data_IF_948228289243
#
_entry.id   IF_948228289243
#
_cell.length_a   1.000
_cell.length_b   1.000
_cell.length_c   1.000
_cell.angle_alpha   90.00
_cell.angle_beta   90.00
_cell.angle_gamma   90.00
#
_symmetry.space_group_name_H-M   'P 1'
#
loop_
_entity.id
_entity.type
_entity.pdbx_description
1 polymer ?
#
# COMPACT_ATOMS: atom_id res chain seq x y z
N UNK A 1 -58.11 -61.49 -11.49
CA UNK A 1 -57.83 -60.92 -10.73
C UNK A 1 -56.34 -61.11 -10.76
N UNK A 2 -55.77 -61.66 -11.51
CA UNK A 2 -54.41 -61.84 -11.48
C UNK A 2 -53.40 -60.44 -11.98
N UNK A 3 -53.86 -59.67 -12.59
CA UNK A 3 -53.47 -58.70 -13.42
C UNK A 3 -53.03 -57.78 -12.35
N UNK A 4 -54.08 -57.57 -11.25
CA UNK A 4 -53.76 -56.67 -10.16
C UNK A 4 -52.80 -56.95 -9.34
N UNK A 5 -52.18 -58.29 -8.92
CA UNK A 5 -51.45 -58.88 -8.15
C UNK A 5 -50.15 -58.52 -8.88
N UNK A 6 -50.12 -58.50 -10.28
CA UNK A 6 -48.33 -58.66 -10.77
C UNK A 6 -48.60 -56.80 -11.18
N UNK A 7 -49.81 -56.02 -11.04
CA UNK A 7 -48.97 -54.62 -10.77
C UNK A 7 -48.55 -54.31 -9.32
N UNK A 8 -49.45 -54.56 -8.23
CA UNK A 8 -48.87 -54.64 -7.14
C UNK A 8 -47.12 -55.08 -7.20
N UNK A 9 -46.95 -56.52 -7.63
CA UNK A 9 -45.45 -56.49 -6.92
C UNK A 9 -44.77 -55.74 -7.91
N UNK A 10 -45.12 -55.11 -8.80
CA UNK A 10 -44.28 -53.95 -9.69
C UNK A 10 -44.08 -52.78 -8.89
N UNK A 11 -45.14 -52.65 -8.56
CA UNK A 11 -45.02 -51.56 -7.20
C UNK A 11 -44.52 -51.98 -6.30
N UNK A 12 -44.49 -52.36 -5.58
CA UNK A 12 -43.89 -52.83 -4.54
C UNK A 12 -41.89 -53.14 -4.78
N UNK A 13 -41.39 -53.72 -6.23
CA UNK A 13 -40.26 -54.01 -6.13
C UNK A 13 -39.77 -52.63 -6.78
N UNK A 14 -40.24 -51.56 -7.27
CA UNK A 14 -40.39 -49.84 -7.90
C UNK A 14 -39.95 -49.27 -6.27
N UNK A 15 -40.93 -49.21 -5.22
CA UNK A 15 -40.95 -48.59 -4.07
C UNK A 15 -39.88 -49.24 -3.39
N UNK A 16 -39.28 -49.96 -3.41
CA UNK A 16 -38.17 -50.36 -2.09
C UNK A 16 -36.80 -50.31 -3.07
N UNK A 17 -36.91 -50.70 -4.40
CA UNK A 17 -35.75 -49.48 -5.04
C UNK A 17 -35.60 -47.91 -5.08
N UNK A 18 -36.56 -47.30 -4.68
CA UNK A 18 -36.73 -46.17 -4.31
C UNK A 18 -35.93 -45.60 -3.18
N UNK A 19 -37.02 -46.71 -2.38
CA UNK A 19 -36.32 -46.54 -0.84
C UNK A 19 -34.67 -46.92 -0.49
N UNK A 20 -34.46 -47.94 -1.23
CA UNK A 20 -32.75 -48.27 -1.06
C UNK A 20 -32.16 -46.86 -1.93
N UNK A 21 -32.65 -46.29 -2.71
CA UNK A 21 -31.61 -45.04 -3.60
C UNK A 21 -31.88 -44.15 -2.75
N UNK A 22 -32.87 -43.65 -1.99
CA UNK A 22 -33.08 -42.47 -0.71
C UNK A 22 -32.15 -42.90 0.16
N UNK A 23 -31.94 -44.04 0.70
CA UNK A 23 -31.09 -44.61 1.67
C UNK A 23 -29.56 -44.65 1.90
N UNK A 24 -29.26 -44.55 0.29
CA UNK A 24 -27.97 -44.35 0.24
C UNK A 24 -27.55 -43.29 -0.55
N UNK A 25 -28.54 -41.95 -0.74
CA UNK A 25 -27.96 -40.98 -0.85
C UNK A 25 -28.02 -40.57 0.27
N UNK A 26 -28.32 -40.31 1.14
CA UNK A 26 -28.93 -39.91 2.66
C UNK A 26 -27.03 -40.66 3.55
N UNK A 27 -26.81 -42.06 3.28
CA UNK A 27 -25.44 -42.38 3.48
C UNK A 27 -24.53 -42.01 2.45
N UNK A 28 -24.38 -41.44 1.50
CA UNK A 28 -23.44 -40.44 0.47
C UNK A 28 -23.22 -38.92 1.12
N UNK A 29 -24.42 -38.73 1.29
CA UNK A 29 -24.17 -37.04 2.06
C UNK A 29 -23.30 -37.05 3.51
N UNK A 30 -23.86 -38.07 4.59
CA UNK A 30 -23.34 -38.39 5.57
C UNK A 30 -22.12 -38.08 5.49
N UNK A 31 -21.65 -39.21 4.65
CA UNK A 31 -19.81 -40.23 4.14
C UNK A 31 -19.05 -38.29 3.73
N UNK A 32 -19.63 -37.79 3.25
CA UNK A 32 -19.18 -36.47 2.78
C UNK A 32 -19.19 -35.36 3.95
N UNK A 33 -20.37 -35.32 4.72
CA UNK A 33 -20.45 -34.05 5.91
C UNK A 33 -19.12 -34.88 6.53
N UNK A 34 -19.06 -36.01 7.15
CA UNK A 34 -17.73 -36.65 7.79
C UNK A 34 -16.52 -36.07 6.64
N UNK A 35 -16.27 -36.52 6.04
CA UNK A 35 -15.22 -36.09 4.97
C UNK A 35 -15.03 -34.48 4.98
N UNK A 36 -15.84 -33.63 5.23
CA UNK A 36 -15.39 -32.35 5.49
C UNK A 36 -14.89 -31.87 6.49
N UNK A 37 -15.72 -33.13 7.46
CA UNK A 37 -15.49 -32.54 9.39
C UNK A 37 -13.98 -32.88 9.35
N UNK A 38 -13.40 -34.34 8.63
CA UNK A 38 -12.18 -34.66 8.72
C UNK A 38 -10.90 -33.60 8.69
N UNK A 39 -11.37 -32.95 8.00
CA UNK A 39 -10.17 -31.79 7.35
C UNK A 39 -9.56 -30.97 8.59
N UNK A 40 -11.18 -30.58 9.20
CA UNK A 40 -11.77 -29.25 10.49
C UNK A 40 -11.18 -29.91 10.97
N UNK A 41 -10.92 -31.64 11.58
CA UNK A 41 -10.51 -32.59 13.04
C UNK A 41 -9.16 -32.33 13.02
N UNK A 42 -8.09 -32.53 11.54
CA UNK A 42 -7.01 -32.40 11.79
C UNK A 42 -6.43 -30.87 11.85
N UNK A 43 -7.30 -29.46 11.28
CA UNK A 43 -6.55 -28.72 11.46
C UNK A 43 -6.66 -28.45 13.25
N UNK A 44 -7.94 -28.95 13.54
CA UNK A 44 -7.49 -28.71 14.89
C UNK A 44 -6.56 -29.46 16.05
N UNK A 45 -6.24 -30.98 15.20
CA UNK A 45 -5.43 -32.00 16.02
C UNK A 45 -3.98 -31.17 15.60
N UNK A 46 -3.92 -30.32 14.78
CA UNK A 46 -2.35 -29.31 14.36
C UNK A 46 -2.48 -28.27 14.98
N UNK A 47 -3.77 -27.50 15.52
CA UNK A 47 -3.52 -26.69 17.05
C UNK A 47 -3.27 -27.00 17.73
N UNK A 48 -3.75 -28.38 18.02
CA UNK A 48 -3.84 -28.92 19.66
C UNK A 48 -2.37 -29.09 20.10
N UNK A 49 -1.97 -30.13 19.41
CA UNK A 49 -0.46 -30.38 19.05
C UNK A 49 0.54 -29.14 19.14
N UNK A 50 0.03 -28.00 18.67
CA UNK A 50 0.86 -27.18 18.56
C UNK A 50 0.71 -26.43 20.13
N UNK A 51 -0.36 -26.64 20.96
CA UNK A 51 -0.62 -25.88 21.73
C UNK A 51 0.29 -27.09 22.85
N UNK A 52 0.31 -28.31 22.74
CA UNK A 52 0.90 -29.46 23.86
C UNK A 52 2.26 -29.00 23.26
N UNK A 53 2.85 -28.66 22.09
CA UNK A 53 4.14 -28.54 22.35
C UNK A 53 4.60 -27.00 23.24
N UNK A 54 3.39 -26.06 23.20
CA UNK A 54 4.20 -24.99 23.86
C UNK A 54 3.65 -25.16 25.40
N UNK A 55 2.59 -25.96 25.74
CA UNK A 55 2.66 -26.74 26.91
C UNK A 55 3.89 -27.35 27.59
N UNK A 56 4.02 -28.51 27.06
CA UNK A 56 5.19 -29.35 26.96
C UNK A 56 6.92 -28.99 27.59
N UNK A 57 6.39 -27.83 26.79
CA UNK A 57 8.24 -26.87 26.99
C UNK A 57 8.07 -27.24 28.24
N UNK A 58 9.20 -27.12 29.16
CA UNK A 58 9.47 -27.31 30.43
C UNK A 58 9.51 -25.71 31.21
N UNK A 59 8.30 -25.47 32.04
CA UNK A 59 8.80 -24.08 32.46
C UNK A 59 9.72 -24.02 32.88
N UNK A 60 10.46 -22.77 33.28
CA UNK A 60 11.62 -22.24 33.17
C UNK A 60 12.07 -22.72 34.69
N UNK A 61 13.10 -23.23 35.12
CA UNK A 61 13.27 -23.63 36.54
C UNK A 61 13.30 -22.25 37.48
N UNK A 62 12.76 -22.58 38.68
CA UNK A 62 12.68 -21.36 39.30
C UNK A 62 13.94 -20.65 39.47
N UNK A 63 15.37 -21.20 39.33
CA UNK A 63 16.84 -20.76 39.40
C UNK A 63 16.90 -20.20 38.45
N UNK A 64 16.68 -20.21 37.24
CA UNK A 64 16.56 -19.81 35.66
C UNK A 64 15.59 -18.43 36.13
N UNK A 65 14.44 -18.58 36.29
CA UNK A 65 13.65 -17.35 36.58
C UNK A 65 14.23 -16.30 37.05
N UNK A 66 14.56 -16.70 38.63
CA UNK A 66 15.46 -15.77 39.52
C UNK A 66 16.85 -15.22 39.21
N UNK A 67 17.58 -16.09 38.39
CA UNK A 67 18.61 -15.45 37.11
C UNK A 67 18.41 -14.58 36.19
N UNK A 68 17.14 -14.70 35.53
CA UNK A 68 16.57 -13.36 34.83
C UNK A 68 16.05 -12.29 35.35
N UNK A 69 15.37 -12.85 36.59
CA UNK A 69 15.00 -11.57 37.63
C UNK A 69 16.19 -10.86 37.72
N UNK A 70 17.38 -11.30 38.63
CA UNK A 70 18.16 -10.54 39.14
C UNK A 70 19.57 -9.89 37.80
N UNK A 71 19.03 -10.80 36.74
CA UNK A 71 19.86 -9.99 35.91
C UNK A 71 18.77 -8.84 35.17
N UNK A 72 17.51 -8.97 35.27
CA UNK A 72 16.70 -7.62 35.01
C UNK A 72 16.97 -6.76 35.68
N UNK A 73 17.21 -6.75 37.07
CA UNK A 73 17.51 -5.73 38.03
C UNK A 73 18.29 -5.19 38.15
N UNK A 74 19.55 -5.93 37.58
CA UNK A 74 20.73 -5.12 37.51
C UNK A 74 20.85 -4.54 36.66
N UNK A 75 20.58 -4.61 35.24
CA UNK A 75 19.99 -3.47 34.73
C UNK A 75 19.08 -2.43 34.06
N UNK A 76 18.37 -2.51 35.16
CA UNK A 76 17.55 -1.48 35.41
C UNK A 76 18.24 -0.35 36.33
N UNK A 77 18.72 0.73 35.38
CA UNK A 77 18.55 1.58 35.96
C UNK A 77 17.95 2.58 35.99
N UNK A 78 17.57 4.07 36.66
CA UNK A 78 16.85 5.35 36.93
C UNK A 78 16.88 5.79 35.12
N UNK A 79 15.96 6.07 35.15
CA UNK A 79 15.82 6.79 33.77
C UNK A 79 14.52 7.85 34.32
N UNK A 80 14.40 8.82 33.21
CA UNK A 80 13.60 9.97 33.60
C UNK A 80 12.43 10.30 32.27
N UNK A 81 11.43 10.47 32.50
CA UNK A 81 10.67 10.58 31.55
C UNK A 81 11.30 11.42 30.05
N UNK A 82 12.51 12.15 29.76
CA UNK A 82 12.73 12.78 29.01
C UNK A 82 13.44 11.95 28.16
N UNK A 83 14.38 10.73 28.98
CA UNK A 83 15.11 10.01 28.50
C UNK A 83 14.15 9.01 27.75
N UNK A 84 13.19 8.30 28.42
CA UNK A 84 11.91 7.55 28.06
C UNK A 84 11.57 8.23 26.96
N UNK A 85 11.32 9.22 27.05
CA UNK A 85 10.81 9.74 25.43
C UNK A 85 11.50 9.35 24.26
N UNK A 86 12.91 10.23 24.20
CA UNK A 86 13.73 10.24 23.28
C UNK A 86 14.41 8.35 23.09
N UNK A 87 14.01 7.53 23.99
CA UNK A 87 14.12 6.04 23.30
C UNK A 87 13.04 5.80 22.15
N UNK A 88 12.09 6.21 22.86
CA UNK A 88 10.48 5.97 21.95
C UNK A 88 10.80 6.31 20.56
N UNK A 89 11.05 8.08 20.65
CA UNK A 89 11.22 8.94 19.29
C UNK A 89 12.54 7.93 18.55
N UNK A 90 13.99 7.35 19.19
CA UNK A 90 14.74 6.84 18.39
C UNK A 90 14.45 5.35 18.04
N UNK A 91 12.69 5.05 18.19
CA UNK A 91 12.62 3.83 17.93
C UNK A 91 11.90 3.77 16.68
N UNK A 92 10.99 5.37 16.83
CA UNK A 92 10.02 5.46 15.70
C UNK A 92 11.08 6.03 14.40
N UNK A 93 12.14 6.76 14.98
CA UNK A 93 13.13 7.20 13.94
C UNK A 93 13.80 6.33 13.04
N UNK A 94 14.06 5.05 13.44
CA UNK A 94 14.78 3.97 13.47
C UNK A 94 14.00 3.18 12.40
N UNK A 95 12.87 2.68 12.92
CA UNK A 95 11.73 2.20 11.89
C UNK A 95 11.29 2.81 11.06
N UNK A 96 11.68 4.05 10.40
CA UNK A 96 11.69 5.07 9.17
C UNK A 96 9.77 5.53 9.79
N UNK A 97 9.44 6.15 10.81
CA UNK A 97 8.50 6.77 11.31
C UNK A 97 9.19 7.95 11.16
N UNK A 98 8.03 9.46 10.60
CA UNK A 98 8.41 10.58 10.63
C UNK A 98 8.38 11.51 11.58
N UNK A 99 9.05 11.41 12.55
CA UNK A 99 9.12 12.31 13.95
C UNK A 99 9.35 13.68 13.96
N UNK A 100 8.81 14.44 12.78
CA UNK A 100 8.57 15.80 12.86
C UNK A 100 7.16 15.93 13.77
N UNK A 101 7.21 17.25 14.80
CA UNK A 101 6.31 17.41 15.68
C UNK A 101 5.07 17.99 14.59
N UNK A 102 5.63 18.80 13.77
CA UNK A 102 5.16 19.61 12.76
C UNK A 102 4.12 18.95 11.57
N UNK A 103 4.69 17.56 11.52
CA UNK A 103 3.61 17.05 10.67
C UNK A 103 2.88 15.57 10.91
N UNK A 104 3.13 15.92 12.56
CA UNK A 104 1.89 14.71 13.23
C UNK A 104 1.70 13.68 13.31
N UNK A 105 2.46 12.50 12.25
CA UNK A 105 2.63 11.29 12.39
C UNK A 105 3.17 10.64 13.43
N UNK A 106 3.78 11.41 14.30
CA UNK A 106 4.38 10.65 15.52
C UNK A 106 3.99 11.86 16.79
N UNK A 107 3.44 10.97 18.17
CA UNK A 107 2.76 11.43 18.61
C UNK A 107 3.17 11.18 20.11
N UNK A 108 4.19 11.21 21.07
CA UNK A 108 4.18 10.69 22.43
C UNK A 108 3.58 11.73 23.43
N UNK A 109 2.77 11.08 24.15
CA UNK A 109 1.63 12.07 25.81
C UNK A 109 2.82 11.78 26.27
N UNK A 110 1.99 13.02 27.34
CA UNK A 110 2.39 12.87 28.36
C UNK A 110 2.86 11.67 29.31
N UNK A 111 4.00 11.61 29.51
CA UNK A 111 4.11 9.88 30.67
C UNK A 111 3.53 10.64 32.07
N UNK A 112 2.99 9.27 32.47
CA UNK A 112 2.39 9.09 33.71
C UNK A 112 3.18 7.98 34.98
N UNK A 113 3.47 8.52 35.79
CA UNK A 113 4.38 7.87 36.84
C UNK A 113 4.11 6.85 38.07
N UNK A 114 3.99 5.93 38.55
CA UNK A 114 3.96 5.37 39.27
C UNK A 114 5.07 4.78 39.80
N UNK A 115 5.27 4.14 40.88
CA UNK A 115 5.43 3.38 42.29
C UNK A 115 5.03 2.15 42.41
N UNK A 116 6.05 0.91 42.78
CA UNK A 116 4.94 -0.66 42.60
C UNK A 116 6.05 -1.09 43.33
N UNK A 117 5.93 -1.69 44.35
CA UNK A 117 6.87 -2.72 45.94
C UNK A 117 6.40 -3.83 45.08
N UNK A 118 7.53 -4.52 44.31
CA UNK A 118 8.02 -6.34 44.27
C UNK A 118 9.05 -6.79 44.91
N UNK A 119 8.93 -7.97 45.73
CA UNK A 119 9.94 -8.54 46.21
C UNK A 119 11.04 -7.67 47.65
N UNK A 120 10.56 -6.65 47.87
CA UNK A 120 11.08 -5.49 49.03
C UNK A 120 11.95 -4.48 47.76
N UNK A 121 11.76 -4.57 46.63
CA UNK A 121 12.04 -3.35 45.95
C UNK A 121 11.18 -2.64 45.18
N UNK A 122 11.81 -0.91 45.58
CA UNK A 122 10.46 -0.60 44.94
C UNK A 122 10.79 -0.26 43.42
N UNK A 123 10.43 0.11 42.04
CA UNK A 123 9.80 0.25 41.31
C UNK A 123 9.49 1.22 40.69
N UNK A 124 9.52 1.93 39.72
CA UNK A 124 8.43 3.81 38.98
C UNK A 124 8.56 2.75 37.56
N UNK A 125 7.32 3.11 37.45
CA UNK A 125 6.58 2.32 36.13
C UNK A 125 6.64 3.78 35.26
N UNK A 126 6.67 3.93 34.05
CA UNK A 126 7.17 5.24 33.00
C UNK A 126 5.82 4.96 32.30
N UNK A 127 4.24 5.39 32.55
CA UNK A 127 3.19 4.61 31.81
C UNK A 127 3.06 6.03 30.59
N UNK A 128 3.19 4.90 28.84
CA UNK A 128 2.57 6.26 27.69
C UNK A 128 1.49 5.67 27.27
N UNK A 129 0.55 6.35 27.49
CA UNK A 129 -1.19 5.95 27.16
C UNK A 129 -1.39 6.87 25.63
N UNK A 130 -1.67 6.25 24.72
CA UNK A 130 -2.17 6.89 23.45
C UNK A 130 -0.94 7.69 22.34
N UNK A 131 0.20 6.93 22.77
CA UNK A 131 1.12 7.32 21.41
C UNK A 131 0.65 7.16 20.22
N UNK A 132 0.24 8.16 19.36
CA UNK A 132 0.17 8.00 17.82
C UNK A 132 1.21 7.94 17.04
N UNK A 133 1.27 6.84 16.60
CA UNK A 133 2.03 6.59 15.10
C UNK A 133 1.28 6.91 13.73
N UNK A 134 1.71 7.27 12.48
CA UNK A 134 1.19 7.26 11.27
C UNK A 134 2.02 6.93 10.44
N UNK A 135 2.08 6.19 9.82
CA UNK A 135 3.25 5.51 8.01
C UNK A 135 2.60 4.40 7.14
N UNK A 136 3.20 4.50 6.74
CA UNK A 136 3.61 3.32 5.66
C UNK A 136 3.11 1.78 6.51
N UNK A 137 3.04 0.71 6.17
CA UNK A 137 2.32 -0.31 6.87
C UNK A 137 3.49 -0.71 7.33
N UNK A 138 4.81 -1.34 6.23
CA UNK A 138 6.41 -1.67 7.08
C UNK A 138 6.33 -0.66 8.02
N UNK A 139 7.15 0.31 7.99
CA UNK A 139 7.47 0.97 8.95
C UNK A 139 6.73 0.72 10.76
N UNK A 140 5.37 1.22 10.20
CA UNK A 140 4.84 0.73 11.14
C UNK A 140 4.96 -0.44 12.03
N UNK A 141 4.67 -1.46 11.17
CA UNK A 141 4.80 -2.87 12.20
C UNK A 141 6.33 -2.90 12.29
N UNK A 142 7.33 -2.49 11.80
CA UNK A 142 9.10 -2.24 12.64
C UNK A 142 8.70 -1.90 13.88
N UNK A 143 7.98 -0.55 14.12
CA UNK A 143 8.18 0.29 15.06
C UNK A 143 7.24 -0.65 16.28
N UNK A 144 6.07 -1.23 15.85
CA UNK A 144 5.39 -2.05 16.85
C UNK A 144 6.39 -2.91 17.10
N UNK A 145 6.83 -3.74 16.20
CA UNK A 145 7.96 -5.04 16.63
C UNK A 145 9.30 -4.81 18.08
N UNK A 146 9.60 -3.23 17.29
CA UNK A 146 10.82 -3.22 17.92
C UNK A 146 9.92 -3.12 19.32
N UNK A 147 8.97 -2.74 19.66
CA UNK A 147 8.31 -2.29 21.13
C UNK A 147 7.75 -3.61 22.02
N UNK A 148 7.14 -4.66 21.01
CA UNK A 148 7.24 -5.74 21.70
C UNK A 148 8.29 -6.74 21.74
N UNK A 149 9.40 -6.09 21.40
CA UNK A 149 10.80 -7.67 21.06
C UNK A 149 11.14 -7.23 22.28
N UNK A 150 11.44 -6.43 23.25
CA UNK A 150 12.22 -5.55 23.97
C UNK A 150 13.55 -5.68 23.67
N UNK A 151 13.91 -5.49 22.53
CA UNK A 151 15.59 -5.60 21.96
C UNK A 151 16.15 -4.17 22.10
N UNK A 152 15.30 -3.00 21.85
CA UNK A 152 16.20 -1.80 21.96
C UNK A 152 15.86 -1.13 23.90
N UNK A 153 14.42 -1.79 24.75
CA UNK A 153 14.52 -1.66 25.60
C UNK A 153 13.95 -2.98 26.25
N UNK A 154 14.97 -3.71 27.05
CA UNK A 154 13.73 -5.23 27.39
C UNK A 154 12.96 -4.68 28.61
N UNK A 155 13.18 -3.41 29.27
CA UNK A 155 11.83 -3.01 30.63
C UNK A 155 10.48 -2.14 30.14
N UNK A 156 10.84 -2.33 28.96
CA UNK A 156 9.63 -1.69 27.94
C UNK A 156 8.82 -2.59 27.76
N UNK A 157 7.27 -2.39 27.83
CA UNK A 157 6.26 -3.92 27.79
C UNK A 157 5.00 -2.90 27.11
N UNK A 158 4.86 -3.43 25.72
CA UNK A 158 3.60 -3.04 25.05
C UNK A 158 2.30 -3.70 25.56
N UNK A 159 1.54 -2.44 25.82
CA UNK A 159 0.55 -3.05 26.48
C UNK A 159 -0.93 -3.75 25.53
N UNK A 160 -1.26 -2.40 24.52
CA UNK A 160 -1.86 -2.24 23.73
C UNK A 160 -1.89 -1.90 22.20
N UNK A 161 -2.26 -2.49 21.49
CA UNK A 161 -2.26 -1.64 19.84
C UNK A 161 -3.42 -1.62 19.24
N UNK A 162 -3.78 -0.78 19.29
CA UNK A 162 -4.89 0.11 18.12
C UNK A 162 -4.65 0.28 16.75
N UNK A 163 -5.21 -0.52 15.90
CA UNK A 163 -5.06 -0.10 14.36
C UNK A 163 -6.08 0.22 13.52
N UNK A 164 -5.89 1.50 12.73
CA UNK A 164 -6.99 1.92 11.88
C UNK A 164 -6.00 2.43 10.77
N UNK A 165 -6.83 1.79 9.32
CA UNK A 165 -6.46 2.55 7.95
C UNK A 165 -6.70 4.15 7.66
N UNK A 166 -6.21 4.77 7.07
CA UNK A 166 -6.48 6.12 7.04
C UNK A 166 -6.19 6.41 6.00
N UNK A 167 -7.02 7.21 5.20
CA UNK A 167 -6.38 7.83 4.00
C UNK A 167 -5.81 8.62 3.74
N UNK A 168 -4.77 9.28 3.43
CA UNK A 168 -3.79 10.71 3.73
C UNK A 168 -3.84 11.16 2.07
N UNK A 169 -4.07 12.18 2.07
CA UNK A 169 -4.01 12.76 1.01
C UNK A 169 -2.51 13.53 1.07
N UNK A 170 -1.91 13.08 -0.09
CA UNK A 170 -0.43 13.95 -0.47
C UNK A 170 0.06 15.10 -0.66
N UNK A 171 0.43 15.90 0.50
CA UNK A 171 0.74 17.49 0.20
C UNK A 171 2.23 17.75 0.20
N UNK A 172 2.15 18.76 0.13
CA UNK A 172 3.47 19.38 -0.32
C UNK A 172 4.10 18.81 -1.77
N UNK A 173 5.39 19.29 -1.69
CA UNK A 173 6.55 18.41 -2.80
C UNK A 173 5.66 16.88 -3.55
N UNK A 174 5.47 16.60 -2.83
CA UNK A 174 4.83 15.09 -3.20
C UNK A 174 3.62 15.13 -3.74
N UNK A 175 2.79 15.59 -3.00
CA UNK A 175 1.48 16.38 -3.64
C UNK A 175 1.53 16.85 -5.04
N UNK A 176 2.31 18.14 -4.51
CA UNK A 176 2.76 18.91 -6.10
C UNK A 176 2.98 17.64 -7.40
N UNK A 177 4.06 16.99 -7.09
CA UNK A 177 4.35 16.11 -7.84
C UNK A 177 3.17 15.24 -8.67
N UNK A 178 2.22 14.65 -7.56
CA UNK A 178 1.05 13.74 -8.32
C UNK A 178 0.21 14.35 -9.00
N UNK A 179 -0.08 15.86 -8.45
CA UNK A 179 -1.02 16.48 -9.31
C UNK A 179 -0.09 16.93 -10.27
N UNK A 180 0.74 17.24 -11.09
CA UNK A 180 1.45 17.67 -12.18
C UNK A 180 1.14 16.38 -13.03
N UNK A 181 1.44 14.81 -12.33
CA UNK A 181 0.81 13.66 -12.86
C UNK A 181 -0.10 13.88 -13.98
N UNK A 182 -1.17 14.23 -12.69
CA UNK A 182 -2.34 13.98 -13.62
C UNK A 182 -2.61 14.85 -14.24
N UNK A 183 -2.06 15.96 -14.44
CA UNK A 183 -2.50 17.24 -15.26
C UNK A 183 -1.83 16.49 -16.72
N UNK A 184 -0.92 16.11 -16.83
CA UNK A 184 -0.32 15.72 -17.70
C UNK A 184 -0.60 14.35 -18.51
N UNK A 185 -1.22 13.18 -17.58
CA UNK A 185 -2.12 11.98 -18.24
C UNK A 185 -3.11 12.30 -18.69
N UNK A 186 -3.79 13.48 -17.86
CA UNK A 186 -5.28 13.69 -18.18
C UNK A 186 -5.05 14.32 -19.47
N UNK A 187 -4.17 15.66 -19.92
CA UNK A 187 -4.19 16.08 -20.96
C UNK A 187 -3.74 15.46 -22.49
N UNK A 188 -2.73 14.25 -21.98
CA UNK A 188 -2.66 12.89 -23.28
C UNK A 188 -3.74 12.25 -23.63
N UNK A 189 -4.56 12.00 -22.78
CA UNK A 189 -5.98 11.45 -22.96
C UNK A 189 -7.18 12.33 -23.73
N UNK A 190 -7.06 13.74 -23.19
CA UNK A 190 -8.26 14.84 -23.91
C UNK A 190 -7.45 14.90 -24.95
N UNK A 191 -6.11 15.29 -25.57
CA UNK A 191 -5.69 15.28 -27.09
C UNK A 191 -5.69 13.88 -27.61
N UNK A 192 -5.69 12.88 -27.20
CA UNK A 192 -5.90 11.70 -27.80
C UNK A 192 -7.66 11.15 -28.41
N UNK A 193 -8.37 11.92 -27.68
CA UNK A 193 -9.80 12.18 -27.72
C UNK A 193 -10.51 13.03 -28.54
N UNK A 194 -9.50 13.92 -28.67
CA UNK A 194 -9.87 15.32 -29.43
C UNK A 194 -9.07 14.81 -31.01
N UNK A 195 -8.29 14.49 -31.33
CA UNK A 195 -7.76 14.34 -32.35
C UNK A 195 -8.57 12.47 -32.91
N UNK A 196 -9.31 12.09 -32.24
CA UNK A 196 -10.06 10.74 -32.30
C UNK A 196 -8.87 9.90 -32.58
N UNK A 197 -7.61 9.84 -31.55
CA UNK A 197 -6.77 8.71 -31.41
C UNK A 197 -7.05 7.64 -30.71
N UNK A 198 -6.73 6.59 -31.05
CA UNK A 198 -6.59 4.93 -30.42
C UNK A 198 -5.39 5.14 -30.01
N UNK A 199 -4.36 5.28 -30.60
CA UNK A 199 -2.97 5.04 -30.69
C UNK A 199 -2.57 6.34 -30.77
N UNK A 200 -1.49 7.16 -30.09
CA UNK A 200 -0.11 7.92 -30.48
C UNK A 200 0.51 7.36 -31.67
N UNK A 201 0.44 7.98 -32.78
CA UNK A 201 0.99 7.19 -34.17
C UNK A 201 2.88 7.00 -33.61
N UNK A 202 3.72 8.26 -33.09
CA UNK A 202 4.85 8.46 -32.43
C UNK A 202 4.87 8.79 -31.50
N UNK A 203 5.46 7.75 -30.24
CA UNK A 203 4.97 8.66 -28.76
C UNK A 203 6.27 8.42 -28.63
N UNK A 204 6.93 9.49 -27.85
CA UNK A 204 7.90 9.14 -26.97
C UNK A 204 7.88 8.33 -25.31
N UNK A 205 8.18 7.35 -26.28
CA UNK A 205 7.89 6.24 -25.17
C UNK A 205 9.26 5.96 -24.25
N UNK A 206 9.11 4.77 -23.55
CA UNK A 206 10.09 4.27 -22.40
C UNK A 206 11.51 4.01 -23.84
N UNK A 207 11.15 3.30 -24.64
CA UNK A 207 11.94 2.51 -24.91
C UNK A 207 12.95 3.14 -26.00
N UNK A 208 12.30 5.02 -26.42
CA UNK A 208 13.48 5.94 -26.90
C UNK A 208 14.78 5.95 -25.63
N UNK A 209 14.15 6.17 -24.09
CA UNK A 209 15.26 6.08 -23.37
C UNK A 209 15.51 7.59 -22.98
N UNK A 210 14.38 8.56 -23.34
CA UNK A 210 14.75 10.07 -23.20
C UNK A 210 12.88 10.45 -22.32
N UNK A 211 12.77 11.13 -21.77
CA UNK A 211 11.78 11.53 -20.83
C UNK A 211 11.87 13.18 -21.48
N UNK A 212 10.93 14.04 -21.68
CA UNK A 212 10.57 15.59 -21.64
C UNK A 212 9.78 16.04 -20.97
N UNK A 213 10.15 17.25 -20.25
CA UNK A 213 9.54 18.05 -19.43
C UNK A 213 8.98 19.14 -20.43
N UNK A 214 9.25 19.54 -21.64
CA UNK A 214 8.50 19.86 -22.37
C UNK A 214 7.41 20.03 -23.17
N UNK A 215 6.44 20.29 -23.05
CA UNK A 215 4.72 19.47 -23.40
C UNK A 215 4.54 20.68 -24.46
N UNK A 216 5.37 21.35 -25.34
CA UNK A 216 5.04 21.90 -26.34
C UNK A 216 6.20 22.60 -27.49
N UNK A 217 6.48 22.72 -28.72
CA UNK A 217 7.26 22.90 -29.58
C UNK A 217 7.95 24.47 -29.21
N UNK A 218 9.04 24.58 -28.94
CA UNK A 218 9.83 26.02 -29.28
C UNK A 218 10.45 26.46 -30.01
N UNK A 219 10.13 27.52 -30.51
CA UNK A 219 11.06 27.73 -32.30
C UNK A 219 12.43 28.30 -31.67
N UNK A 220 12.79 28.77 -30.94
CA UNK A 220 13.85 28.91 -29.80
C UNK A 220 14.69 28.01 -29.55
N UNK A 221 13.97 26.67 -29.13
CA UNK A 221 14.80 25.88 -28.88
C UNK A 221 15.52 24.77 -29.41
N UNK A 222 16.82 23.61 -29.34
CA UNK A 222 17.16 23.39 -30.27
C UNK A 222 16.38 22.01 -30.55
N UNK A 223 16.48 21.64 -31.32
CA UNK A 223 14.86 19.80 -31.83
C UNK A 223 15.14 19.17 -31.06
N UNK A 224 16.20 18.55 -30.39
CA UNK A 224 16.39 17.77 -29.99
C UNK A 224 15.27 16.46 -29.09
N UNK A 225 14.73 17.19 -28.17
CA UNK A 225 13.39 16.51 -27.74
C UNK A 225 12.47 17.62 -27.39
N UNK A 226 11.82 18.64 -27.88
CA UNK A 226 10.52 19.47 -27.78
C UNK A 226 9.35 19.06 -27.96
N UNK A 227 8.47 19.36 -27.44
CA UNK A 227 6.89 18.15 -27.67
C UNK A 227 6.84 17.18 -27.21
N UNK A 228 5.93 16.82 -26.76
CA UNK A 228 5.17 15.72 -25.56
C UNK A 228 3.66 15.52 -26.35
N UNK A 229 3.16 14.01 -26.30
CA UNK A 229 3.41 12.73 -26.59
C UNK A 229 4.35 12.73 -28.02
N UNK A 230 4.05 13.24 -28.42
CA UNK A 230 4.39 13.27 -30.65
C UNK A 230 4.90 14.65 -31.13
N UNK A 231 6.21 14.80 -31.18
CA UNK A 231 6.38 16.38 -32.42
C UNK A 231 6.81 15.75 -33.69
N UNK A 232 6.71 14.52 -34.45
CA UNK A 232 7.28 13.83 -35.36
C UNK A 232 5.93 13.53 -36.56
N UNK A 233 4.78 13.29 -36.14
CA UNK A 233 3.37 13.12 -36.66
C UNK A 233 3.57 14.28 -37.80
N UNK A 234 3.63 14.18 -38.85
CA UNK A 234 3.18 15.07 -39.93
C UNK A 234 1.63 15.75 -40.17
N UNK A 235 1.53 17.01 -40.01
CA UNK A 235 0.22 17.51 -40.12
C UNK A 235 -0.73 16.58 -41.46
N UNK A 236 -0.12 16.31 -42.50
CA UNK A 236 -0.27 15.95 -43.81
C UNK A 236 -1.03 14.30 -43.09
N UNK A 237 -0.04 13.49 -42.31
CA UNK A 237 -0.55 12.53 -41.64
C UNK A 237 -1.56 12.47 -41.14
N UNK A 238 -2.00 13.73 -39.97
CA UNK A 238 -2.90 13.98 -39.04
C UNK A 238 -4.22 14.52 -39.87
N UNK A 239 -4.39 14.37 -41.30
CA UNK A 239 -5.37 14.79 -42.25
C UNK A 239 -5.22 16.28 -43.17
N UNK A 240 -4.46 17.41 -42.14
CA UNK A 240 -4.47 18.64 -43.07
C UNK A 240 -4.23 18.52 -44.33
N UNK A 241 -5.56 19.37 -45.19
CA UNK A 241 -5.21 19.51 -46.92
C UNK A 241 -5.02 20.82 -46.91
N UNK A 242 -5.17 21.74 -46.33
CA UNK A 242 -5.12 23.40 -46.44
C UNK A 242 -3.99 23.66 -47.09
N UNK A 243 -3.86 25.34 -47.12
CA UNK A 243 -2.73 25.85 -47.83
C UNK A 243 -1.62 26.29 -47.14
N UNK A 244 -2.26 26.65 -45.75
CA UNK A 244 -1.68 26.63 -44.10
C UNK A 244 -0.36 25.64 -44.03
N UNK A 245 0.38 26.41 -43.03
CA UNK A 245 1.27 25.05 -42.23
C UNK A 245 1.22 24.97 -40.89
N UNK A 246 0.59 24.37 -40.35
CA UNK A 246 -0.05 23.83 -38.89
C UNK A 246 1.34 22.98 -38.67
N UNK A 247 1.50 22.83 -37.04
CA UNK A 247 2.90 22.27 -36.60
C UNK A 247 2.56 20.81 -36.66
N UNK A 248 3.59 20.31 -36.67
CA UNK A 248 3.50 18.92 -36.49
C UNK A 248 3.34 18.32 -34.92
N UNK A 249 3.17 16.78 -35.08
CA UNK A 249 2.60 16.57 -33.77
C UNK A 249 1.79 16.11 -33.19
N UNK A 250 1.41 15.72 -31.66
CA UNK A 250 0.49 15.51 -31.00
C UNK A 250 0.89 16.07 -29.77
N UNK A 251 1.13 17.75 -29.55
CA UNK A 251 1.74 18.49 -28.44
C UNK A 251 0.03 18.86 -27.30
N UNK A 252 0.88 18.60 -26.62
CA UNK A 252 0.30 19.28 -25.40
C UNK A 252 -0.11 20.32 -24.96
N UNK A 253 0.70 21.38 -25.54
CA UNK A 253 1.44 23.20 -25.43
C UNK A 253 1.34 23.62 -26.74
N UNK A 254 0.14 24.85 -26.79
CA UNK A 254 0.66 25.24 -28.52
C UNK A 254 0.12 24.10 -29.60
N UNK A 255 -1.03 22.87 -29.52
CA UNK A 255 -1.38 21.99 -30.17
C UNK A 255 -2.06 22.96 -31.39
N UNK A 256 -1.56 22.98 -32.63
CA UNK A 256 -2.67 23.22 -33.74
C UNK A 256 -3.17 22.15 -34.22
N UNK A 257 -4.49 22.01 -33.58
CA UNK A 257 -5.60 20.88 -33.80
C UNK A 257 -6.32 21.09 -35.62
N UNK A 258 -6.21 19.92 -36.21
CA UNK A 258 -6.92 19.92 -37.21
C UNK A 258 -8.58 19.24 -37.29
N UNK A 259 -9.74 20.24 -37.14
CA UNK A 259 -11.09 19.66 -37.11
C UNK A 259 -11.48 18.49 -38.07
N UNK A 260 -12.32 17.60 -37.73
CA UNK A 260 -12.32 16.90 -38.33
C UNK A 260 -13.62 16.68 -39.55
N UNK A 261 -14.40 18.10 -39.49
CA UNK A 261 -15.05 18.43 -40.18
C UNK A 261 -14.70 19.14 -41.17
N UNK A 262 -13.79 19.85 -41.09
CA UNK A 262 -13.00 21.00 -41.59
C UNK A 262 -11.21 20.84 -41.74
N UNK A 263 -10.65 19.89 -42.64
CA UNK A 263 -9.38 19.97 -42.84
C UNK A 263 -8.50 20.47 -43.71
N UNK A 264 -9.52 21.71 -43.78
CA UNK A 264 -8.35 22.91 -44.38
C UNK A 264 -8.26 23.76 -43.33
N UNK A 265 -8.80 23.97 -42.24
CA UNK A 265 -8.40 25.09 -41.17
C UNK A 265 -7.43 23.75 -39.89
N UNK A 266 -7.44 25.32 -39.08
CA UNK A 266 -6.07 24.53 -37.74
C UNK A 266 -6.36 25.51 -36.29
N UNK A 267 -6.64 25.12 -35.51
CA UNK A 267 -6.90 26.20 -34.66
C UNK A 267 -5.83 25.69 -33.34
N UNK A 268 -5.25 26.79 -32.96
CA UNK A 268 -4.56 26.25 -31.66
C UNK A 268 -4.95 26.23 -30.54
N UNK A 269 -4.56 25.14 -29.56
CA UNK A 269 -5.42 24.55 -28.73
C UNK A 269 -4.70 24.53 -27.34
N UNK A 270 -4.57 24.67 -26.08
CA UNK A 270 -3.77 23.65 -25.30
C UNK A 270 -4.46 22.90 -24.23
N UNK A 271 -4.03 21.60 -24.18
CA UNK A 271 -3.90 20.72 -23.30
C UNK A 271 -4.33 20.81 -21.66
N UNK A 272 -2.69 21.65 -21.43
CA UNK A 272 -1.96 21.92 -20.40
C UNK A 272 -1.68 23.53 -20.25
N UNK A 273 -1.32 23.98 -19.39
CA UNK A 273 -1.41 25.29 -18.94
C UNK A 273 -0.12 25.54 -19.17
N UNK A 274 0.73 24.94 -18.79
CA UNK A 274 2.17 24.83 -18.82
C UNK A 274 2.93 24.73 -19.84
N UNK A 275 4.36 25.44 -21.02
CA UNK A 275 4.66 24.54 -21.71
C UNK A 275 5.85 23.62 -21.20
N UNK A 276 6.29 24.32 -19.97
CA UNK A 276 7.17 23.01 -19.04
C UNK A 276 6.49 22.57 -17.74
N UNK A 277 7.16 21.54 -17.87
CA UNK A 277 7.04 20.81 -16.53
C UNK A 277 7.69 20.56 -15.69
N UNK A 278 7.76 20.87 -14.38
CA UNK A 278 8.85 20.60 -13.60
C UNK A 278 9.79 19.17 -13.44
N UNK A 279 8.65 18.02 -13.87
CA UNK A 279 9.38 16.63 -14.32
C UNK A 279 9.17 15.99 -15.57
N UNK A 280 9.52 15.58 -15.52
CA UNK A 280 9.83 14.97 -17.08
C UNK A 280 9.17 13.22 -17.26
N UNK A 281 8.64 13.32 -18.47
CA UNK A 281 7.73 12.60 -18.92
C UNK A 281 8.25 11.64 -19.98
N UNK A 282 7.51 9.95 -19.53
CA UNK A 282 7.46 9.46 -21.58
C UNK A 282 5.74 9.08 -22.10
N UNK A 283 5.39 8.74 -22.88
CA UNK A 283 4.13 8.19 -22.94
C UNK A 283 4.11 7.12 -23.79
N UNK A 284 3.23 5.75 -23.76
CA UNK A 284 3.45 4.87 -24.12
C UNK A 284 2.28 4.89 -25.53
N UNK A 285 2.45 4.31 -26.49
CA UNK A 285 1.31 3.80 -28.07
C UNK A 285 0.33 4.40 -27.24
N UNK A 286 -0.33 3.77 -26.12
CA UNK A 286 -1.92 3.53 -25.46
C UNK A 286 -1.80 4.77 -24.95
N UNK A 287 -1.37 5.84 -24.40
CA UNK A 287 -1.10 6.99 -23.73
C UNK A 287 -1.21 7.22 -22.63
N UNK A 288 -0.75 5.32 -22.33
CA UNK A 288 0.10 5.48 -20.59
C UNK A 288 0.88 6.42 -20.29
N UNK A 289 0.60 7.40 -19.80
CA UNK A 289 2.18 8.05 -18.87
C UNK A 289 2.89 7.93 -17.95
N UNK A 290 4.12 8.20 -17.89
CA UNK A 290 5.38 7.77 -16.85
C UNK A 290 5.99 8.74 -16.22
N UNK A 291 6.18 8.98 -15.38
CA UNK A 291 7.04 10.74 -14.20
C UNK A 291 8.46 9.86 -14.23
N UNK A 292 9.53 10.80 -14.52
CA UNK A 292 10.88 10.73 -14.17
C UNK A 292 11.64 11.90 -13.48
N UNK A 293 12.41 12.15 -12.84
CA UNK A 293 13.15 13.24 -11.87
C UNK A 293 14.12 14.21 -12.94
N UNK A 294 14.84 13.03 -14.00
CA UNK A 294 15.19 13.48 -15.15
C UNK A 294 15.28 12.59 -16.67
N UNK A 295 15.77 13.67 -17.72
CA UNK A 295 15.69 13.09 -19.01
C UNK A 295 15.70 11.92 -19.46
N UNK A 296 17.06 11.44 -19.08
CA UNK A 296 17.61 10.38 -19.41
C UNK A 296 17.01 8.78 -18.68
N UNK A 297 16.18 8.24 -18.96
CA UNK A 297 15.66 7.07 -18.45
C UNK A 297 16.37 6.57 -17.82
N UNK A 298 17.37 6.21 -18.61
CA UNK A 298 18.69 4.84 -17.84
C UNK A 298 19.42 5.14 -16.55
N UNK A 299 19.14 6.57 -16.27
CA UNK A 299 20.14 6.78 -15.15
C UNK A 299 18.56 7.80 -14.39
N UNK A 300 17.23 7.83 -14.70
CA UNK A 300 16.49 8.47 -13.82
C UNK A 300 16.05 7.48 -12.85
N UNK A 301 14.97 8.57 -11.41
CA UNK A 301 14.11 7.80 -10.83
C UNK A 301 13.05 7.73 -11.55
N UNK A 302 12.56 6.71 -11.29
CA UNK A 302 10.92 6.53 -11.95
C UNK A 302 9.75 6.73 -11.13
N UNK A 303 8.86 7.69 -10.94
CA UNK A 303 8.11 7.53 -9.75
C UNK A 303 6.83 6.76 -10.44
N UNK A 304 6.86 5.70 -9.76
CA UNK A 304 5.46 4.79 -10.28
C UNK A 304 3.93 5.16 -9.22
N UNK A 305 4.34 5.95 -8.51
CA UNK A 305 3.17 6.45 -7.47
C UNK A 305 2.34 6.72 -8.13
N UNK A 306 1.28 7.03 -8.54
CA UNK A 306 0.48 8.07 -9.70
C UNK A 306 -1.02 8.25 -8.66
N UNK A 307 -1.55 7.84 -7.59
CA UNK A 307 -2.47 8.24 -6.69
C UNK A 307 -2.80 9.17 -5.61
N UNK A 308 -3.38 10.04 -5.68
CA UNK A 308 -3.60 11.59 -5.03
C UNK A 308 -3.69 10.89 -3.55
N UNK A 309 -3.94 10.18 -3.37
CA UNK A 309 -3.94 9.34 -1.54
C UNK A 309 -3.62 7.81 -1.75
N UNK A 310 -2.67 7.82 -0.41
CA UNK A 310 -2.54 6.60 -0.28
C UNK A 310 -3.26 5.90 1.29
N UNK A 311 -3.06 4.66 1.74
CA UNK A 311 -3.82 4.36 2.84
C UNK A 311 -2.45 3.90 3.49
N UNK A 312 -2.56 4.68 4.95
CA UNK A 312 -1.47 4.71 5.49
C UNK A 312 -1.99 4.15 7.26
N UNK A 313 -1.38 3.53 7.67
CA UNK A 313 -1.70 2.90 8.86
C UNK A 313 -1.35 3.44 9.99
N UNK A 314 -2.20 4.07 10.45
CA UNK A 314 -2.52 4.77 11.96
C UNK A 314 -2.52 4.32 13.08
N UNK A 315 -2.03 3.80 14.21
CA UNK A 315 -1.60 3.05 15.40
C UNK A 315 -1.66 4.23 16.88
N UNK A 316 -2.41 3.49 17.63
CA UNK A 316 -2.22 4.44 19.07
C UNK A 316 -1.98 2.83 19.70
N UNK A 317 -0.76 3.30 20.64
CA UNK A 317 -0.16 2.12 21.41
C UNK A 317 0.34 2.76 22.81
N UNK A 318 -0.06 1.31 23.69
CA UNK A 318 0.11 2.38 24.87
C UNK A 318 1.65 1.21 25.71
N UNK A 319 2.71 1.72 25.93
CA UNK A 319 3.90 1.32 26.57
C UNK A 319 3.87 1.74 28.51
N UNK A 320 4.56 0.75 28.85
CA UNK A 320 4.95 0.92 30.01
C UNK A 320 6.12 0.69 30.43
N UNK A 321 7.22 1.40 30.46
CA UNK A 321 8.68 1.87 31.12
C UNK A 321 8.91 0.82 32.53
N UNK A 322 9.46 0.10 32.66
CA UNK A 322 10.04 -0.26 34.42
C UNK A 322 11.56 0.48 34.42
N UNK A 323 11.60 1.00 35.49
CA UNK A 323 12.53 1.69 35.54
C UNK A 323 12.93 1.32 37.83
N UNK A 324 13.96 1.71 37.94
CA UNK A 324 14.28 2.30 39.39
C UNK A 324 13.84 3.79 39.55
N UNK A 325 13.38 3.94 41.02
CA UNK A 325 13.29 5.41 41.33
C UNK A 325 14.54 6.06 41.35
N UNK A 326 14.53 7.50 40.86
CA UNK A 326 15.56 8.37 41.26
C UNK A 326 15.49 8.73 42.68
N UNK A 327 16.71 8.63 43.59
CA UNK A 327 17.20 8.84 44.41
C UNK A 327 16.73 10.36 44.91
#
# INVERSE_FOLDING_TARGET
>A
MEVIKSLLSKLRHTGVLFLIGVILIVYLAFGFVYWQQGGKQREYEEQIAKFDAILARPLPSIEKLQAEYEEINRALAPMTDVAAIERLVGIADESGIDVDPARGNFNVPTVSVSRVNMGGTSYQILSFTGIKVQGNRDNVMAFISDLDSGKTLQTMVLKKVNTSEVEIVFSGEEGDRRAEFRQVASAVKAMMNDAGLTRIPRPMNFATGVATNLMGDNPETPEIVEGFPDITTSAVTRGYSGSGTPRDGYVLYGHDRIPSDNTTQFESVNYIATRTTRYYYTSETDGTVRQFDRANVATAREYRETLASGIALRVTVDVDIYTKPEE
#
